data_IF_892092774733
#
_entry.id   IF_892092774733
#
_cell.length_a   1.000
_cell.length_b   1.000
_cell.length_c   1.000
_cell.angle_alpha   90.00
_cell.angle_beta   90.00
_cell.angle_gamma   90.00
#
_symmetry.space_group_name_H-M   'P 1'
#
loop_
_entity.id
_entity.type
_entity.pdbx_description
1 polymer ?
#
# COMPACT_ATOMS: atom_id res chain seq x y z
N UNK A 1 -2.35 8.77 14.47
CA UNK A 1 -3.68 7.92 14.64
C UNK A 1 -3.74 7.42 13.07
N UNK A 2 -2.88 6.34 12.79
CA UNK A 2 -2.58 5.99 11.17
C UNK A 2 -4.22 5.21 10.35
N UNK A 3 -4.67 5.45 10.01
CA UNK A 3 -5.49 4.52 9.03
C UNK A 3 -5.04 3.25 8.45
N UNK A 4 -5.19 2.49 9.38
CA UNK A 4 -5.18 0.89 8.81
C UNK A 4 -6.07 -0.07 8.16
N UNK A 5 -5.71 -0.24 6.97
CA UNK A 5 -6.65 -1.88 6.25
C UNK A 5 -6.31 -2.92 6.27
N UNK A 6 -6.64 -4.33 6.22
CA UNK A 6 -6.25 -5.75 6.39
C UNK A 6 -6.95 -5.64 5.36
N UNK A 7 -6.30 -6.94 4.29
CA UNK A 7 -6.58 -7.79 2.96
C UNK A 7 -7.24 -8.97 3.82
N UNK A 8 -8.45 -9.43 3.55
CA UNK A 8 -8.57 -10.71 4.20
C UNK A 8 -9.14 -11.82 2.97
N UNK A 9 -9.32 -12.97 3.46
CA UNK A 9 -9.87 -14.09 2.18
C UNK A 9 -9.46 -15.37 2.19
N UNK A 10 -10.00 -15.96 1.42
CA UNK A 10 -9.82 -17.90 1.40
C UNK A 10 -8.34 -18.33 0.85
N UNK A 11 -7.61 -19.12 1.37
CA UNK A 11 -6.40 -19.73 0.37
C UNK A 11 -6.73 -19.32 -0.99
N UNK A 12 -5.16 -18.64 -1.47
CA UNK A 12 -4.96 -19.35 -2.91
C UNK A 12 -5.86 -17.88 -3.95
N UNK A 13 -6.82 -17.16 -3.48
CA UNK A 13 -7.88 -16.12 -3.63
C UNK A 13 -6.77 -14.69 -4.50
N UNK A 14 -5.71 -15.16 -4.23
CA UNK A 14 -4.68 -14.04 -5.14
C UNK A 14 -4.09 -12.63 -3.75
N UNK A 15 -4.53 -12.67 -2.62
CA UNK A 15 -4.57 -12.01 -1.85
C UNK A 15 -3.25 -11.23 -1.55
N UNK A 16 -1.73 -11.79 -1.89
CA UNK A 16 -0.67 -11.63 -1.84
C UNK A 16 0.12 -10.80 -3.13
N UNK A 17 -1.09 -11.32 -4.58
CA UNK A 17 -0.76 -10.70 -5.82
C UNK A 17 -1.30 -8.93 -5.48
N UNK A 18 -2.52 -9.13 -4.64
CA UNK A 18 -3.00 -7.86 -4.85
C UNK A 18 -2.25 -6.97 -3.82
N UNK A 19 -1.41 -7.17 -2.81
CA UNK A 19 -1.26 -7.14 -1.92
C UNK A 19 0.29 -6.24 -2.82
N UNK A 20 1.13 -7.06 -3.18
CA UNK A 20 2.21 -6.90 -4.47
C UNK A 20 1.85 -5.94 -5.12
N UNK A 21 0.83 -5.24 -5.73
CA UNK A 21 0.69 -4.74 -6.50
C UNK A 21 0.07 -3.46 -6.51
N UNK A 22 -0.67 -3.21 -4.61
CA UNK A 22 -0.50 -2.17 -4.28
C UNK A 22 0.71 -1.39 -4.06
N UNK A 23 1.32 -1.97 -3.01
CA UNK A 23 2.45 -1.89 -2.78
C UNK A 23 3.94 -1.88 -3.23
N UNK A 24 3.49 -1.75 -4.40
CA UNK A 24 4.70 -1.84 -5.90
C UNK A 24 6.19 -2.52 -5.10
N UNK A 25 5.64 -3.49 -4.02
CA UNK A 25 7.09 -3.96 -3.63
C UNK A 25 7.37 -4.96 -4.04
N UNK A 26 8.04 -5.44 -4.87
CA UNK A 26 8.52 -6.57 -5.82
C UNK A 26 8.67 -8.24 -5.14
N UNK A 27 8.21 -7.79 -3.68
CA UNK A 27 9.57 -9.11 -2.88
C UNK A 27 8.22 -8.89 -1.20
N UNK A 28 6.63 -9.05 -1.68
CA UNK A 28 6.48 -9.99 -0.50
C UNK A 28 7.04 -11.63 -0.70
N UNK A 29 7.94 -11.82 -0.28
CA UNK A 29 8.78 -13.21 -0.16
C UNK A 29 7.55 -14.35 0.30
N UNK A 30 7.05 -15.09 -0.41
CA UNK A 30 6.17 -16.01 -0.07
C UNK A 30 7.40 -17.26 0.19
N UNK A 31 8.02 -16.67 1.59
CA UNK A 31 8.72 -17.67 2.01
C UNK A 31 8.02 -18.86 3.26
N UNK A 32 7.97 -19.81 2.42
CA UNK A 32 7.08 -20.80 3.48
C UNK A 32 7.94 -22.14 4.09
N UNK A 33 9.00 -20.83 5.54
CA UNK A 33 9.45 -21.48 6.04
C UNK A 33 8.93 -21.85 6.93
N UNK A 34 8.19 -23.34 7.49
CA UNK A 34 7.95 -23.64 8.89
C UNK A 34 7.95 -22.77 10.07
N UNK A 35 9.18 -22.01 10.26
CA UNK A 35 9.56 -21.90 11.77
C UNK A 35 9.76 -20.06 12.01
N UNK A 36 9.51 -19.41 10.94
CA UNK A 36 9.58 -18.23 10.74
C UNK A 36 8.48 -17.45 11.37
N UNK A 37 8.65 -16.75 12.79
CA UNK A 37 7.33 -15.56 12.77
C UNK A 37 6.77 -15.04 11.61
N UNK A 38 5.94 -14.58 11.43
CA UNK A 38 5.45 -14.14 9.78
C UNK A 38 4.99 -12.61 10.39
N UNK A 39 6.32 -12.11 10.01
CA UNK A 39 5.66 -10.36 10.05
C UNK A 39 4.76 -10.34 9.22
N UNK A 40 3.30 -9.57 9.49
CA UNK A 40 2.52 -8.79 8.65
C UNK A 40 3.37 -8.42 7.66
N UNK A 41 2.87 -8.25 6.15
CA UNK A 41 3.45 -7.71 5.41
C UNK A 41 2.75 -6.26 5.35
N UNK A 42 3.18 -5.32 5.63
CA UNK A 42 2.51 -4.05 6.17
C UNK A 42 3.35 -3.09 4.87
N UNK A 43 2.34 -2.25 4.22
CA UNK A 43 2.94 -1.71 3.13
C UNK A 43 2.14 -0.05 3.21
N UNK A 44 2.67 0.75 2.97
CA UNK A 44 1.89 1.97 2.52
C UNK A 44 1.90 2.36 1.19
N UNK A 45 0.16 3.02 0.93
CA UNK A 45 -0.08 2.98 -0.25
C UNK A 45 -0.80 4.63 -0.46
N UNK A 46 -0.28 5.39 -1.44
CA UNK A 46 -0.65 6.66 -1.46
C UNK A 46 -2.69 6.81 -2.32
N UNK A 47 -3.14 7.48 -1.77
CA UNK A 47 -4.00 7.22 -1.93
C UNK A 47 -4.53 8.63 -3.22
N UNK A 48 -4.83 7.62 -4.49
CA UNK A 48 -4.81 8.69 -5.82
C UNK A 48 -5.95 9.24 -5.90
N UNK A 49 -5.88 11.05 -5.97
CA UNK A 49 -6.25 12.11 -5.77
C UNK A 49 -5.93 12.77 -6.97
N UNK A 50 -7.23 12.85 -7.99
CA UNK A 50 -6.69 13.72 -8.83
C UNK A 50 -6.53 15.25 -9.13
N UNK A 51 -7.38 15.94 -8.11
CA UNK A 51 -7.67 17.16 -7.65
C UNK A 51 -6.28 17.70 -7.16
N UNK A 52 -5.60 16.83 -6.32
CA UNK A 52 -4.61 17.40 -5.53
C UNK A 52 -3.76 18.30 -6.45
N UNK A 53 -3.11 17.60 -8.00
CA UNK A 53 -2.46 18.22 -8.90
C UNK A 53 -3.29 19.55 -9.82
N UNK A 54 -4.41 19.54 -9.47
CA UNK A 54 -4.91 20.57 -10.38
C UNK A 54 -5.33 21.66 -8.97
N UNK A 55 -5.02 21.35 -7.68
CA UNK A 55 -4.87 22.60 -6.54
C UNK A 55 -3.30 23.27 -6.55
N UNK A 56 -2.58 22.06 -6.95
CA UNK A 56 -0.65 22.37 -6.66
C UNK A 56 -0.66 23.57 -7.32
N UNK A 57 -1.37 23.28 -9.13
CA UNK A 57 -0.64 24.45 -10.07
C UNK A 57 -1.49 25.61 -10.33
N UNK A 58 -2.72 25.28 -9.02
CA UNK A 58 -3.13 26.80 -9.13
C UNK A 58 -2.87 27.62 -7.97
N UNK A 59 -2.09 27.05 -6.57
CA UNK A 59 -1.71 27.16 -5.83
C UNK A 59 -0.23 27.70 -5.96
N UNK A 60 0.51 27.34 -7.07
CA UNK A 60 1.85 27.17 -7.22
C UNK A 60 2.89 26.52 -6.64
N UNK A 61 2.33 25.37 -6.09
CA UNK A 61 2.91 24.97 -4.70
C UNK A 61 4.01 24.11 -5.37
N UNK A 62 5.27 24.15 -4.48
CA UNK A 62 6.78 22.97 -4.56
C UNK A 62 6.69 21.89 -4.59
N UNK A 63 5.68 21.35 -3.92
CA UNK A 63 5.65 20.39 -3.17
C UNK A 63 4.40 19.72 -3.41
N UNK A 64 4.16 18.37 -3.62
CA UNK A 64 2.86 17.56 -3.76
C UNK A 64 2.55 16.47 -2.78
N UNK A 65 2.26 16.78 -1.53
CA UNK A 65 1.99 15.53 -0.76
C UNK A 65 0.94 14.56 -0.28
N UNK A 66 1.29 13.53 -1.15
CA UNK A 66 -0.46 12.46 -0.80
C UNK A 66 -0.87 12.63 0.72
N UNK A 67 -2.59 11.79 0.77
CA UNK A 67 -2.18 10.95 1.96
C UNK A 67 -1.77 9.90 1.70
N UNK A 68 -1.81 9.13 2.79
CA UNK A 68 -0.79 7.67 3.14
C UNK A 68 -1.84 7.24 3.83
N UNK A 69 -2.22 5.59 3.57
CA UNK A 69 -3.09 4.37 3.83
C UNK A 69 -2.22 3.68 4.39
N UNK A 70 -2.18 2.79 5.27
CA UNK A 70 -1.20 1.48 6.06
C UNK A 70 -1.99 0.38 5.97
#
# INVERSE_FOLDING_TARGET
MGFKSGIVGLPNVGKSTLFNALTQTAAAQAANYPFCTIEPNVGEVAVPEPRLFKLAEIAGSANIIPARMS
#
